data_IF_722803969018
#
_entry.id   IF_722803969018
#
_cell.length_a   1.000
_cell.length_b   1.000
_cell.length_c   1.000
_cell.angle_alpha   90.00
_cell.angle_beta   90.00
_cell.angle_gamma   90.00
#
_symmetry.space_group_name_H-M   'P 1'
#
loop_
_entity.id
_entity.type
_entity.pdbx_description
1 polymer ?
#
# COMPACT_ATOMS: atom_id res chain seq x y z
N UNK A 1 -4.39 10.27 -14.86
CA UNK A 1 -5.65 11.34 -15.23
C UNK A 1 -5.78 11.77 -13.33
N UNK A 2 -6.82 10.83 -12.69
CA UNK A 2 -7.27 11.03 -11.33
C UNK A 2 -6.86 12.45 -10.77
N UNK A 3 -5.47 12.29 -10.57
CA UNK A 3 -4.29 13.42 -9.49
C UNK A 3 -4.07 14.30 -10.30
N UNK A 4 -4.08 14.84 -11.74
CA UNK A 4 -3.67 15.74 -12.48
C UNK A 4 -4.74 16.32 -13.40
N UNK A 5 -6.47 15.73 -13.78
CA UNK A 5 -7.16 16.64 -14.07
C UNK A 5 -8.20 16.57 -13.11
N UNK A 6 -7.94 16.21 -12.05
CA UNK A 6 -9.15 16.20 -10.78
C UNK A 6 -10.55 15.34 -11.02
N UNK A 7 -10.40 14.46 -11.92
CA UNK A 7 -11.64 13.25 -12.72
C UNK A 7 -12.06 12.58 -10.86
N UNK A 8 -13.10 13.14 -11.17
CA UNK A 8 -13.63 11.94 -9.49
C UNK A 8 -14.80 11.01 -10.46
N UNK A 9 -14.64 9.86 -9.71
CA UNK A 9 -15.14 8.82 -10.36
C UNK A 9 -16.80 9.02 -9.75
N UNK A 10 -18.11 8.62 -10.38
CA UNK A 10 -19.30 8.47 -10.09
C UNK A 10 -19.62 7.44 -8.70
N UNK A 11 -20.14 8.68 -7.81
CA UNK A 11 -20.17 8.20 -6.35
C UNK A 11 -21.23 6.87 -6.62
N UNK A 12 -20.67 5.75 -5.79
CA UNK A 12 -21.42 4.58 -5.67
C UNK A 12 -22.39 4.96 -4.73
N UNK A 13 -23.59 4.53 -5.04
CA UNK A 13 -25.03 3.94 -4.25
C UNK A 13 -24.43 3.26 -3.42
N UNK A 14 -24.15 2.32 -3.40
CA UNK A 14 -23.67 1.06 -2.35
C UNK A 14 -22.20 1.39 -2.05
N UNK A 15 -22.31 0.59 -0.85
CA UNK A 15 -20.56 0.45 -0.29
C UNK A 15 -19.46 -0.28 -1.05
N UNK A 16 -18.63 0.21 -1.39
CA UNK A 16 -17.64 -0.61 -1.85
C UNK A 16 -16.15 -1.10 -0.86
N UNK A 17 -15.33 -2.10 -1.42
CA UNK A 17 -14.03 -2.13 -0.57
C UNK A 17 -13.46 -0.75 -0.39
N UNK A 18 -13.33 0.52 -0.97
CA UNK A 18 -12.75 1.70 -0.75
C UNK A 18 -13.22 2.13 0.62
N UNK A 19 -14.86 2.23 0.05
CA UNK A 19 -15.81 2.83 1.59
C UNK A 19 -15.40 1.94 2.91
N UNK A 20 -15.10 0.69 3.19
CA UNK A 20 -15.11 0.00 3.81
C UNK A 20 -13.64 0.10 4.48
N UNK A 21 -12.69 0.88 3.68
CA UNK A 21 -11.02 1.14 4.13
C UNK A 21 -11.38 2.20 4.77
N UNK A 22 -11.55 2.86 4.46
CA UNK A 22 -12.22 4.25 4.57
C UNK A 22 -12.65 4.69 6.41
N UNK A 23 -13.92 3.66 6.03
CA UNK A 23 -14.71 3.81 7.71
C UNK A 23 -13.79 3.24 8.74
N UNK A 24 -13.62 1.90 8.50
CA UNK A 24 -11.71 1.37 9.53
C UNK A 24 -11.11 2.60 10.10
N UNK A 25 -10.58 3.04 8.98
CA UNK A 25 -9.79 3.85 9.10
C UNK A 25 -9.84 4.75 10.15
N UNK A 26 -11.60 5.89 9.33
CA UNK A 26 -12.35 6.64 10.62
C UNK A 26 -12.34 6.24 11.96
N UNK A 27 -12.95 4.95 12.15
CA UNK A 27 -12.53 4.47 13.63
C UNK A 27 -11.60 4.47 14.70
N UNK A 28 -10.13 4.23 13.89
CA UNK A 28 -8.99 3.73 14.79
C UNK A 28 -8.26 5.01 14.34
N UNK A 29 -8.28 6.00 13.66
CA UNK A 29 -7.99 7.72 13.87
C UNK A 29 -8.43 7.95 15.03
N UNK A 30 -10.21 7.51 15.12
CA UNK A 30 -10.83 8.67 16.33
C UNK A 30 -10.57 7.89 18.08
N UNK A 31 -10.44 6.51 17.38
CA UNK A 31 -9.91 5.61 18.79
C UNK A 31 -8.94 6.04 19.64
N UNK A 32 -7.37 5.96 18.22
CA UNK A 32 -6.07 6.30 18.87
C UNK A 32 -5.58 7.95 19.07
N UNK A 33 -6.18 8.56 18.65
CA UNK A 33 -6.05 9.92 18.69
C UNK A 33 -7.12 10.02 19.69
N UNK A 34 -7.73 9.76 20.52
CA UNK A 34 -8.21 10.40 22.03
C UNK A 34 -7.63 10.29 23.00
N UNK A 35 -7.30 11.17 23.41
CA UNK A 35 -6.01 11.51 24.35
C UNK A 35 -7.03 11.36 26.09
N UNK A 36 -8.31 10.79 26.22
CA UNK A 36 -9.29 11.21 27.56
C UNK A 36 -8.76 9.47 28.21
N UNK A 37 -9.05 9.87 29.54
CA UNK A 37 -8.87 8.89 30.36
C UNK A 37 -9.81 7.84 30.36
N UNK A 38 -10.97 7.67 29.02
CA UNK A 38 -11.66 6.72 29.41
C UNK A 38 -11.25 5.58 28.96
N UNK A 39 -11.84 4.41 29.04
CA UNK A 39 -10.83 2.85 28.77
C UNK A 39 -11.03 2.57 27.20
N UNK A 40 -10.00 1.64 26.66
CA UNK A 40 -9.92 1.63 24.91
C UNK A 40 -11.52 1.04 24.77
N UNK A 41 -12.05 0.45 24.89
CA UNK A 41 -13.55 -0.42 24.65
C UNK A 41 -14.73 0.40 24.91
N UNK A 42 -14.63 1.67 25.59
CA UNK A 42 -15.59 2.73 25.28
C UNK A 42 -15.39 3.98 24.62
N UNK A 43 -14.06 4.29 24.37
CA UNK A 43 -13.40 4.93 23.24
C UNK A 43 -13.67 4.19 21.80
N UNK A 44 -13.51 3.04 21.91
CA UNK A 44 -13.97 2.38 20.22
C UNK A 44 -15.68 2.03 20.06
N UNK A 45 -16.38 2.15 21.17
CA UNK A 45 -17.61 2.28 20.47
C UNK A 45 -18.33 3.26 20.52
N UNK A 46 -17.22 4.79 21.01
CA UNK A 46 -17.46 6.08 20.72
C UNK A 46 -17.83 6.40 19.23
N UNK A 47 -16.22 5.83 19.24
CA UNK A 47 -15.63 6.18 17.71
C UNK A 47 -16.91 5.40 16.74
N UNK A 48 -16.98 4.45 17.32
CA UNK A 48 -18.39 3.65 16.23
C UNK A 48 -19.52 4.21 15.48
N UNK A 49 -19.85 4.89 16.98
CA UNK A 49 -20.98 5.80 16.95
C UNK A 49 -20.55 7.30 16.26
N UNK A 50 -19.91 7.65 16.27
CA UNK A 50 -19.43 8.93 15.86
C UNK A 50 -19.19 8.80 14.16
N UNK A 51 -18.50 7.60 13.99
CA UNK A 51 -18.18 7.30 12.25
C UNK A 51 -19.59 6.99 11.95
N UNK A 52 -20.23 6.40 12.37
CA UNK A 52 -22.01 5.98 11.66
C UNK A 52 -22.38 7.19 11.39
N UNK A 53 -22.61 8.05 12.13
CA UNK A 53 -23.17 9.35 11.76
C UNK A 53 -22.82 10.21 10.69
N UNK A 54 -21.29 10.30 10.70
CA UNK A 54 -20.75 11.20 9.85
C UNK A 54 -20.45 10.72 7.97
N UNK A 55 -21.22 11.53 7.33
CA UNK A 55 -21.06 11.75 6.16
C UNK A 55 -19.61 11.26 5.36
N UNK A 56 -19.59 10.40 4.12
CA UNK A 56 -20.86 9.59 3.52
C UNK A 56 -21.23 8.49 4.37
N UNK A 57 -20.94 8.20 5.70
CA UNK A 57 -20.79 6.82 6.16
C UNK A 57 -22.36 6.22 6.58
N UNK A 58 -22.93 7.95 7.41
CA UNK A 58 -24.36 7.32 7.56
C UNK A 58 -25.39 7.34 6.37
N UNK A 59 -25.05 7.94 5.01
CA UNK A 59 -25.83 7.53 3.78
C UNK A 59 -25.71 6.12 3.43
N UNK A 60 -24.31 5.25 3.09
CA UNK A 60 -23.66 4.57 2.22
C UNK A 60 -25.08 3.17 3.42
N UNK A 61 -24.56 3.50 4.24
CA UNK A 61 -24.75 2.51 5.64
C UNK A 61 -26.17 2.10 5.88
N UNK A 62 -26.60 3.04 5.58
CA UNK A 62 -28.56 2.82 5.96
C UNK A 62 -29.47 2.71 4.84
N UNK A 63 -28.96 3.32 3.78
CA UNK A 63 -29.94 2.85 2.46
C UNK A 63 -30.48 1.58 2.19
N UNK A 64 -30.21 0.19 2.61
CA UNK A 64 -30.79 -1.26 2.44
C UNK A 64 -30.37 -2.01 3.41
N UNK A 65 -31.20 -3.09 3.14
CA UNK A 65 -30.49 -4.47 4.02
C UNK A 65 -29.04 -4.72 3.95
N UNK A 66 -28.51 -4.78 3.01
CA UNK A 66 -27.27 -5.04 2.33
C UNK A 66 -26.10 -4.23 3.08
N UNK A 67 -26.02 -3.04 2.72
CA UNK A 67 -25.69 -2.01 3.49
C UNK A 67 -25.59 -2.18 5.23
N UNK A 68 -26.48 -2.05 5.55
CA UNK A 68 -26.87 -2.03 6.90
C UNK A 68 -26.32 -3.64 7.71
N UNK A 69 -25.89 -4.54 7.00
CA UNK A 69 -25.47 -5.84 7.19
C UNK A 69 -23.56 -5.68 7.23
N UNK A 70 -23.63 -4.97 5.84
CA UNK A 70 -21.97 -4.71 5.63
C UNK A 70 -21.47 -3.71 6.75
N UNK A 71 -22.39 -2.63 7.18
CA UNK A 71 -21.53 -1.85 8.15
C UNK A 71 -21.22 -2.65 9.43
N UNK A 72 -22.42 -3.99 10.28
CA UNK A 72 -22.46 -4.35 11.27
C UNK A 72 -20.91 -5.62 11.26
N UNK A 73 -20.44 -5.63 9.98
CA UNK A 73 -20.12 -6.76 9.97
C UNK A 73 -18.63 -5.73 9.70
N UNK A 74 -18.40 -4.32 9.22
CA UNK A 74 -16.99 -3.59 9.62
C UNK A 74 -17.13 -3.22 11.13
N UNK A 75 -18.03 -3.10 11.99
CA UNK A 75 -18.00 -2.99 13.12
C UNK A 75 -17.19 -3.89 14.48
N UNK A 76 -17.79 -4.81 13.78
CA UNK A 76 -17.08 -6.72 14.54
C UNK A 76 -15.75 -6.68 13.99
N UNK A 77 -15.27 -5.93 12.55
CA UNK A 77 -14.07 -5.88 12.49
C UNK A 77 -13.11 -4.90 13.18
N UNK A 78 -13.76 -3.92 13.14
CA UNK A 78 -13.39 -3.10 14.33
C UNK A 78 -12.72 -3.79 15.82
N UNK A 79 -14.11 -3.97 16.40
CA UNK A 79 -13.66 -4.58 17.45
C UNK A 79 -12.85 -5.73 17.41
N UNK A 80 -12.66 -6.85 16.75
CA UNK A 80 -11.72 -7.97 16.22
C UNK A 80 -10.38 -6.98 16.16
N UNK A 81 -10.65 -6.15 15.20
CA UNK A 81 -8.86 -5.40 15.44
C UNK A 81 -8.55 -4.58 16.36
N UNK A 82 -9.10 -4.22 16.88
CA UNK A 82 -9.23 -3.27 18.64
C UNK A 82 -8.33 -3.72 19.58
N UNK A 83 -8.58 -5.33 19.61
CA UNK A 83 -7.95 -6.05 20.52
C UNK A 83 -6.46 -6.45 20.42
N UNK A 84 -6.06 -6.34 19.39
CA UNK A 84 -4.54 -6.27 19.06
C UNK A 84 -4.06 -5.19 19.91
N UNK A 85 -4.38 -3.78 19.13
CA UNK A 85 -4.42 -2.51 19.47
C UNK A 85 -4.03 -2.42 20.89
N UNK A 86 -5.06 -2.74 21.48
CA UNK A 86 -5.14 -2.84 23.50
C UNK A 86 -4.35 -3.49 23.93
N UNK A 87 -3.97 -4.72 23.27
CA UNK A 87 -2.97 -5.78 24.13
C UNK A 87 -1.48 -5.38 23.47
N UNK A 88 -1.50 -4.20 23.02
CA UNK A 88 0.39 -3.74 22.35
C UNK A 88 0.50 -2.79 23.40
N UNK A 89 1.39 -3.52 24.20
CA UNK A 89 2.04 -2.48 25.18
C UNK A 89 3.50 -2.18 24.87
N UNK A 90 3.84 -2.75 23.95
CA UNK A 90 5.82 -2.54 23.28
C UNK A 90 5.19 -1.18 22.66
N UNK A 91 4.54 -0.37 22.78
CA UNK A 91 4.36 1.05 21.94
C UNK A 91 3.68 1.97 22.11
N UNK A 92 3.92 2.74 22.14
CA UNK A 92 2.91 4.31 22.99
C UNK A 92 3.21 4.80 21.19
N UNK A 93 1.48 5.06 20.88
CA UNK A 93 1.27 6.35 19.76
C UNK A 93 2.14 7.47 19.80
N UNK A 94 2.60 8.13 18.93
CA UNK A 94 3.06 8.74 18.67
C UNK A 94 2.50 10.08 18.18
N UNK A 95 1.67 9.00 16.63
CA UNK A 95 1.14 10.82 15.99
C UNK A 95 0.34 9.44 15.09
N UNK A 96 -1.19 10.06 15.05
CA UNK A 96 -2.04 9.93 13.90
C UNK A 96 -1.95 10.46 12.76
N UNK A 97 -2.64 9.88 11.15
CA UNK A 97 -2.59 10.75 10.34
C UNK A 97 -1.50 12.06 9.98
N UNK A 98 -0.05 11.21 10.01
CA UNK A 98 1.09 12.20 10.05
C UNK A 98 0.93 12.28 8.18
N UNK A 99 1.33 13.20 7.80
CA UNK A 99 1.75 14.43 6.86
C UNK A 99 3.22 14.61 6.48
N UNK A 100 3.61 14.24 5.24
CA UNK A 100 4.79 13.98 5.26
C UNK A 100 4.78 14.22 3.59
N UNK A 101 6.09 15.34 3.58
CA UNK A 101 6.62 16.19 2.44
C UNK A 101 8.78 15.56 2.12
N UNK A 102 8.43 14.62 1.35
CA UNK A 102 9.94 13.83 1.33
C UNK A 102 10.21 14.06 0.11
N UNK A 103 11.46 15.18 0.51
CA UNK A 103 11.98 15.59 -0.69
C UNK A 103 13.61 15.12 -0.89
N UNK A 104 13.51 14.65 -2.34
CA UNK A 104 14.54 14.18 -3.02
C UNK A 104 15.35 14.72 -3.77
N UNK A 105 16.25 14.17 -4.16
CA UNK A 105 17.19 15.16 -5.02
C UNK A 105 16.75 15.39 -6.35
N UNK A 106 16.98 16.22 -7.09
CA UNK A 106 16.63 16.73 -8.17
C UNK A 106 15.02 17.35 -8.73
N UNK A 107 14.65 17.67 -7.30
CA UNK A 107 13.32 18.58 -6.53
C UNK A 107 12.19 17.86 -7.23
N UNK A 108 12.68 16.15 -6.66
CA UNK A 108 11.32 15.43 -6.06
C UNK A 108 10.84 15.79 -5.39
N UNK A 109 9.57 15.66 -5.21
CA UNK A 109 8.50 16.11 -3.79
C UNK A 109 7.34 14.70 -4.23
N UNK A 110 7.53 13.67 -2.90
CA UNK A 110 6.81 12.93 -3.13
C UNK A 110 5.95 13.33 -1.16
N UNK A 111 4.75 13.00 -1.45
CA UNK A 111 3.57 13.55 -0.47
C UNK A 111 2.79 12.43 0.05
N UNK A 112 2.79 12.45 1.56
CA UNK A 112 1.87 11.17 1.42
C UNK A 112 1.08 11.66 3.16
N UNK A 113 0.56 10.24 3.36
CA UNK A 113 0.07 10.19 4.56
C UNK A 113 0.75 9.29 5.54
N UNK A 114 0.97 9.17 6.85
CA UNK A 114 1.47 7.82 7.33
C UNK A 114 0.40 7.60 8.03
N UNK A 115 -0.94 6.61 8.56
CA UNK A 115 -1.91 6.33 9.64
C UNK A 115 -1.79 6.28 10.69
N UNK A 116 -0.37 5.92 11.52
CA UNK A 116 0.10 5.81 12.51
C UNK A 116 1.55 5.83 12.37
N UNK A 117 2.35 6.54 13.27
CA UNK A 117 3.55 6.51 14.27
C UNK A 117 3.31 6.18 15.51
N UNK A 118 4.79 5.14 15.65
CA UNK A 118 4.55 4.40 17.06
C UNK A 118 6.07 4.85 17.31
N UNK A 119 6.40 4.89 18.97
CA UNK A 119 7.71 4.92 18.91
C UNK A 119 7.84 3.61 20.21
N UNK A 120 8.76 2.73 20.29
CA UNK A 120 9.52 2.36 21.61
C UNK A 120 9.62 3.08 22.64
N UNK A 121 9.67 2.32 23.72
CA UNK A 121 10.27 2.69 25.09
C UNK A 121 11.60 3.30 24.90
N UNK A 122 12.74 2.63 24.34
CA UNK A 122 14.11 3.06 23.96
C UNK A 122 14.23 4.76 23.06
N UNK A 123 12.79 5.03 22.62
CA UNK A 123 12.98 5.96 21.41
C UNK A 123 12.56 5.87 19.99
N UNK A 124 12.76 4.84 19.38
CA UNK A 124 13.04 3.92 18.00
C UNK A 124 11.64 4.03 17.78
N UNK A 125 11.41 4.61 16.50
CA UNK A 125 10.19 4.90 15.75
C UNK A 125 10.16 3.71 14.47
N UNK A 126 8.43 4.06 14.62
CA UNK A 126 7.91 2.59 13.04
C UNK A 126 6.79 2.89 12.70
N UNK A 127 6.07 2.82 11.79
CA UNK A 127 5.65 2.90 10.96
C UNK A 127 4.15 2.07 10.64
N UNK A 128 2.75 2.31 11.35
CA UNK A 128 1.21 1.37 11.07
C UNK A 128 0.75 1.56 10.22
N UNK A 129 0.58 0.62 9.10
CA UNK A 129 -0.54 1.33 8.19
C UNK A 129 -1.57 0.16 8.32
N UNK A 130 -2.77 0.77 7.87
CA UNK A 130 -4.27 0.05 8.39
C UNK A 130 -4.53 -0.69 7.12
N UNK A 131 -4.70 -1.86 6.54
CA UNK A 131 -5.07 -2.55 5.10
C UNK A 131 -6.40 -3.37 5.55
N UNK A 132 -7.25 -3.15 4.68
CA UNK A 132 -8.52 -4.19 4.56
C UNK A 132 -8.33 -5.69 3.94
N UNK A 133 -7.23 -4.85 3.09
CA UNK A 133 -6.52 -6.09 1.83
C UNK A 133 -5.81 -7.19 2.31
N UNK A 134 -5.33 -8.12 1.48
CA UNK A 134 -3.55 -9.15 1.88
C UNK A 134 -2.78 -8.63 1.62
N UNK A 135 -2.20 -7.46 2.03
CA UNK A 135 -1.05 -6.54 2.24
C UNK A 135 -0.36 -7.04 2.73
N UNK A 136 1.34 -7.58 2.21
CA UNK A 136 2.53 -7.93 2.51
C UNK A 136 3.68 -7.47 1.82
N UNK A 137 4.77 -6.95 2.84
CA UNK A 137 6.26 -6.98 2.68
C UNK A 137 6.65 -7.77 1.52
N UNK A 138 6.75 -7.31 0.28
CA UNK A 138 7.40 -8.77 -0.42
C UNK A 138 8.61 -7.74 -0.94
N UNK A 139 9.96 -8.27 -0.84
CA UNK A 139 11.40 -7.68 -1.09
C UNK A 139 11.33 -8.07 -2.59
N UNK A 140 10.75 -8.74 -3.18
CA UNK A 140 10.66 -8.79 -4.54
C UNK A 140 9.74 -7.91 -5.33
N UNK A 141 8.56 -7.63 -5.31
CA UNK A 141 7.70 -7.05 -5.57
C UNK A 141 8.61 -5.41 -5.11
N UNK A 142 8.95 -5.17 -4.39
CA UNK A 142 9.42 -4.22 -3.73
C UNK A 142 11.05 -3.67 -5.00
N UNK A 143 11.58 -4.94 -5.06
CA UNK A 143 12.91 -4.66 -6.05
C UNK A 143 12.31 -4.26 -7.35
N UNK A 144 11.26 -4.85 -8.10
CA UNK A 144 10.35 -4.37 -9.22
C UNK A 144 10.17 -3.11 -8.87
N UNK A 145 9.86 -2.31 -8.06
CA UNK A 145 9.00 -1.18 -7.86
C UNK A 145 7.57 -0.83 -7.62
N UNK A 146 7.16 -2.04 -7.32
CA UNK A 146 5.59 -2.76 -6.92
C UNK A 146 5.24 -2.13 -5.30
N UNK A 147 5.69 -2.38 -4.75
CA UNK A 147 5.44 -2.18 -3.03
C UNK A 147 6.60 -0.90 -1.94
N UNK A 148 6.78 0.22 -2.57
CA UNK A 148 7.49 1.01 -2.08
C UNK A 148 7.58 1.78 -0.86
N UNK A 149 5.71 1.84 -0.51
CA UNK A 149 4.97 2.28 0.80
C UNK A 149 5.91 2.16 1.98
N UNK A 150 5.97 1.08 2.48
CA UNK A 150 6.76 0.58 4.07
C UNK A 150 7.91 1.72 4.13
N UNK A 151 8.95 1.14 2.87
CA UNK A 151 10.31 1.48 2.79
C UNK A 151 10.36 3.49 2.60
N UNK A 152 8.94 4.15 1.93
CA UNK A 152 8.87 5.50 1.76
C UNK A 152 8.48 6.01 2.73
N UNK A 153 7.93 5.58 3.98
CA UNK A 153 7.14 5.63 4.98
C UNK A 153 8.20 5.94 6.57
N UNK A 154 9.31 5.01 6.34
CA UNK A 154 10.42 4.89 6.76
C UNK A 154 11.21 5.84 6.56
N UNK A 155 11.61 6.41 5.17
CA UNK A 155 12.36 7.78 4.81
C UNK A 155 11.85 8.86 5.07
N UNK A 156 10.29 8.76 4.91
CA UNK A 156 9.75 10.01 5.57
C UNK A 156 9.57 10.33 7.48
N UNK A 157 10.15 9.24 7.99
CA UNK A 157 10.09 9.04 9.36
C UNK A 157 11.60 9.74 9.30
N UNK A 158 12.68 9.29 8.74
CA UNK A 158 14.06 9.45 9.21
C UNK A 158 14.02 10.99 8.98
N UNK A 159 13.35 11.28 7.62
CA UNK A 159 13.74 12.98 7.08
C UNK A 159 12.74 14.16 8.11
N UNK A 160 11.52 13.51 8.55
CA UNK A 160 10.69 14.27 9.44
C UNK A 160 11.23 14.63 11.01
N UNK A 161 11.48 13.21 11.73
CA UNK A 161 12.24 13.48 12.97
C UNK A 161 13.84 13.46 12.93
N UNK A 162 14.35 13.64 11.68
CA UNK A 162 16.05 13.88 11.89
C UNK A 162 16.57 12.38 12.41
N UNK A 163 15.89 11.55 12.34
CA UNK A 163 16.72 10.35 13.04
C UNK A 163 17.06 9.40 12.03
N UNK A 164 17.91 8.37 12.78
CA UNK A 164 19.28 7.16 11.56
C UNK A 164 18.44 6.40 11.64
N UNK A 165 18.95 4.92 10.89
CA UNK A 165 18.52 4.15 10.42
C UNK A 165 18.42 2.92 11.69
N UNK A 166 19.45 3.26 12.60
CA UNK A 166 19.48 2.32 13.63
C UNK A 166 18.08 3.48 14.83
N UNK A 167 17.50 3.98 14.73
CA UNK A 167 16.46 4.66 15.54
C UNK A 167 14.88 4.44 15.28
N UNK A 168 15.17 3.56 13.64
CA UNK A 168 13.78 2.77 13.34
C UNK A 168 13.75 1.47 13.65
N UNK A 169 12.19 0.96 13.91
CA UNK A 169 12.04 -0.35 14.90
C UNK A 169 11.03 -1.47 13.65
N UNK A 170 11.10 -0.27 12.24
CA UNK A 170 10.37 -0.77 11.36
C UNK A 170 8.80 -0.20 10.69
N UNK A 171 8.62 -0.76 9.61
CA UNK A 171 7.18 -0.62 9.27
C UNK A 171 6.25 -1.62 8.85
N UNK A 172 4.85 -1.70 9.11
CA UNK A 172 4.65 -2.65 9.16
C UNK A 172 2.74 -2.62 8.77
N UNK A 173 2.43 -3.39 7.95
CA UNK A 173 0.53 -3.66 7.62
C UNK A 173 -0.04 -4.36 9.10
N UNK A 174 -0.99 -3.73 9.72
CA UNK A 174 -2.32 -4.11 10.76
C UNK A 174 -3.31 -4.34 9.42
N UNK A 175 -3.88 -5.39 9.59
CA UNK A 175 -5.14 -5.50 8.76
C UNK A 175 -5.91 -5.91 9.40
N UNK A 176 -6.85 -5.34 9.31
CA UNK A 176 -8.03 -4.69 9.58
C UNK A 176 -9.14 -6.05 9.22
N UNK A 177 -9.49 -6.62 9.60
CA UNK A 177 -10.39 -8.01 8.92
C UNK A 177 -10.44 -8.72 10.31
N UNK A 178 -11.96 -9.39 10.05
CA UNK A 178 -12.52 -10.48 10.52
C UNK A 178 -11.67 -11.91 10.65
N UNK A 179 -11.31 -12.47 11.56
CA UNK A 179 -10.25 -13.38 11.76
C UNK A 179 -11.22 -14.43 11.37
N UNK A 180 -10.70 -15.78 9.94
CA UNK A 180 -11.60 -16.27 9.96
C UNK A 180 -11.43 -17.77 10.15
N UNK A 181 -12.05 -18.49 11.55
CA UNK A 181 -11.29 -19.35 12.43
C UNK A 181 -12.39 -20.62 11.79
N UNK A 182 -11.99 -21.95 11.78
CA UNK A 182 -12.48 -22.53 11.68
C UNK A 182 -12.65 -23.38 13.07
N UNK A 183 -13.59 -23.73 13.87
CA UNK A 183 -14.28 -24.54 14.86
C UNK A 183 -13.76 -26.05 14.84
N UNK A 184 -13.80 -26.49 13.60
CA UNK A 184 -13.54 -27.57 13.92
C UNK A 184 -12.46 -28.34 13.54
N UNK A 185 -11.46 -27.36 13.85
CA UNK A 185 -10.19 -27.53 13.53
C UNK A 185 -9.40 -26.87 14.76
N UNK A 186 -9.53 -26.38 15.33
CA UNK A 186 -8.88 -25.16 16.62
C UNK A 186 -9.93 -25.56 18.09
N UNK A 187 -11.02 -26.32 17.83
CA UNK A 187 -11.89 -25.98 19.29
C UNK A 187 -11.81 -24.97 19.65
N UNK A 188 -12.91 -24.31 20.80
CA UNK A 188 -12.99 -23.33 21.35
C UNK A 188 -11.99 -22.48 22.47
N UNK A 189 -11.08 -23.22 22.43
CA UNK A 189 -10.00 -23.08 23.52
C UNK A 189 -9.23 -22.57 23.02
N UNK A 190 -8.41 -22.51 22.09
CA UNK A 190 -7.70 -21.96 21.14
C UNK A 190 -8.34 -20.94 20.01
N UNK A 191 -9.24 -20.31 20.19
CA UNK A 191 -10.14 -19.50 19.13
C UNK A 191 -9.34 -18.10 19.02
N UNK A 192 -9.34 -17.48 20.56
CA UNK A 192 -8.89 -16.57 20.64
C UNK A 192 -7.57 -16.07 20.71
N UNK A 193 -6.79 -17.18 20.51
CA UNK A 193 -5.13 -17.35 20.19
C UNK A 193 -4.97 -17.70 18.76
N UNK A 194 -5.84 -18.24 18.04
CA UNK A 194 -5.91 -18.08 16.48
C UNK A 194 -6.36 -17.18 16.04
N UNK A 195 -7.15 -15.96 16.17
CA UNK A 195 -7.68 -14.85 15.93
C UNK A 195 -6.55 -13.77 16.50
N UNK A 196 -5.98 -13.31 17.13
CA UNK A 196 -4.88 -12.63 17.33
C UNK A 196 -3.53 -13.32 16.67
N UNK A 197 -3.06 -14.38 16.27
CA UNK A 197 -2.57 -14.74 15.52
C UNK A 197 -2.58 -14.45 13.76
N UNK A 198 -4.22 -14.26 13.53
CA UNK A 198 -4.51 -13.41 12.21
C UNK A 198 -4.45 -12.52 12.12
N UNK A 199 -4.19 -11.38 13.45
CA UNK A 199 -4.15 -10.00 13.28
C UNK A 199 -2.91 -9.83 13.70
N UNK A 200 -1.86 -10.42 13.40
CA UNK A 200 -0.69 -10.09 13.58
C UNK A 200 -0.02 -8.93 13.07
N UNK A 201 0.53 -7.77 13.52
CA UNK A 201 1.47 -6.73 12.32
C UNK A 201 2.49 -7.39 11.56
N UNK A 202 2.44 -7.13 10.47
CA UNK A 202 3.23 -7.60 8.83
C UNK A 202 4.14 -6.58 8.11
N UNK A 203 5.01 -6.89 8.37
CA UNK A 203 5.99 -5.85 7.87
C UNK A 203 7.07 -5.77 7.62
N UNK A 204 8.37 -5.18 7.64
CA UNK A 204 9.75 -5.06 7.73
C UNK A 204 9.96 -4.69 9.03
N UNK A 205 10.98 -4.84 9.46
CA UNK A 205 11.40 -5.00 11.45
C UNK A 205 13.31 -4.83 11.37
N UNK A 206 13.51 -4.34 12.14
CA UNK A 206 14.89 -4.04 12.20
C UNK A 206 15.51 -4.80 13.62
N UNK A 207 16.36 -5.78 12.94
CA UNK A 207 16.60 -6.60 13.76
C UNK A 207 17.35 -6.65 15.42
N UNK A 208 17.60 -5.14 15.55
CA UNK A 208 17.87 -4.93 17.03
C UNK A 208 16.83 -4.58 17.84
N UNK A 209 15.81 -4.25 17.45
CA UNK A 209 14.20 -3.83 17.72
C UNK A 209 13.57 -5.00 18.18
N UNK A 210 13.87 -6.46 17.58
CA UNK A 210 12.74 -7.06 17.91
C UNK A 210 12.94 -7.89 19.19
N UNK A 211 13.67 -7.82 20.02
CA UNK A 211 13.62 -7.93 21.21
C UNK A 211 12.55 -6.79 22.13
N UNK A 212 12.61 -5.83 22.17
CA UNK A 212 11.70 -4.87 22.10
C UNK A 212 10.04 -4.93 21.83
N UNK A 213 9.99 -5.39 20.68
CA UNK A 213 8.75 -5.90 20.15
C UNK A 213 8.08 -7.58 20.61
N UNK A 214 8.89 -8.07 21.37
CA UNK A 214 8.49 -9.58 21.72
C UNK A 214 6.89 -9.64 22.51
N UNK A 215 7.39 -8.74 23.05
CA UNK A 215 5.95 -8.58 23.90
C UNK A 215 4.35 -8.46 23.27
N UNK A 216 4.41 -7.68 21.78
CA UNK A 216 3.62 -7.46 21.20
C UNK A 216 3.30 -8.33 19.81
N UNK A 217 2.19 -8.28 19.21
CA UNK A 217 1.34 -9.34 18.13
C UNK A 217 2.68 -8.86 16.62
N UNK A 218 3.54 -9.14 16.58
CA UNK A 218 4.30 -9.05 15.72
C UNK A 218 4.81 -10.30 15.45
N UNK A 219 5.08 -10.09 13.20
CA UNK A 219 5.96 -11.24 12.51
C UNK A 219 7.08 -11.42 12.83
N UNK A 220 7.85 -11.20 13.42
CA UNK A 220 9.52 -11.39 13.30
C UNK A 220 10.28 -12.47 13.09
N UNK A 221 9.97 -12.70 11.58
CA UNK A 221 10.35 -14.29 10.94
C UNK A 221 11.94 -13.33 10.29
N UNK A 222 12.81 -14.32 10.08
CA UNK A 222 13.94 -13.78 10.10
C UNK A 222 14.22 -12.97 8.43
N UNK A 223 13.47 -14.09 7.76
CA UNK A 223 12.52 -13.58 6.18
C UNK A 223 11.91 -12.10 6.26
N UNK A 224 11.75 -11.09 7.03
CA UNK A 224 11.10 -9.96 7.06
C UNK A 224 12.15 -8.92 8.21
N UNK A 225 13.09 -9.61 9.08
CA UNK A 225 13.91 -8.53 9.52
C UNK A 225 15.21 -8.62 8.86
N UNK A 226 15.78 -6.91 9.32
CA UNK A 226 16.74 -6.48 8.32
C UNK A 226 17.68 -6.23 9.93
N UNK A 227 18.65 -6.09 9.15
CA UNK A 227 20.18 -5.12 10.25
C UNK A 227 19.81 -4.04 9.69
N UNK A 228 20.64 -3.07 10.33
CA UNK A 228 20.69 -1.48 9.91
C UNK A 228 21.64 -1.17 8.49
N UNK A 229 22.12 -2.37 7.89
CA UNK A 229 22.77 -1.91 6.80
C UNK A 229 22.13 -2.56 5.87
N UNK A 230 21.37 -3.54 5.52
CA UNK A 230 20.06 -3.72 5.16
C UNK A 230 19.44 -2.87 4.75
N UNK A 231 18.23 -1.94 5.85
CA UNK A 231 17.68 -1.21 5.95
C UNK A 231 17.98 0.13 5.27
N UNK A 232 19.45 0.29 5.28
CA UNK A 232 19.86 1.66 4.71
C UNK A 232 19.84 1.01 3.33
N UNK A 233 20.37 -0.34 2.60
CA UNK A 233 20.16 -0.44 1.08
C UNK A 233 18.56 -0.28 0.65
N UNK A 234 17.41 -0.74 1.26
CA UNK A 234 16.11 -0.75 0.84
C UNK A 234 15.82 1.16 0.88
N UNK A 235 16.29 1.72 2.02
CA UNK A 235 15.97 3.20 1.68
C UNK A 235 16.85 3.89 0.44
N UNK A 236 17.95 3.65 0.17
CA UNK A 236 18.70 4.16 -0.87
C UNK A 236 18.42 3.54 -2.27
N UNK A 237 18.01 2.16 -2.77
CA UNK A 237 17.24 1.67 -3.36
C UNK A 237 15.33 2.31 -3.97
N UNK A 238 14.84 2.95 -2.45
CA UNK A 238 13.93 3.49 -2.80
C UNK A 238 14.09 4.56 -3.04
N UNK A 239 14.91 5.56 -3.19
CA UNK A 239 15.38 6.80 -3.81
C UNK A 239 15.68 6.03 -4.95
N UNK A 240 16.38 5.69 -5.77
CA UNK A 240 16.52 5.53 -6.85
C UNK A 240 15.18 5.04 -7.82
N UNK A 241 14.30 4.52 -7.24
CA UNK A 241 13.42 4.02 -7.92
C UNK A 241 12.16 5.22 -7.99
N UNK A 242 12.19 5.72 -7.05
CA UNK A 242 11.35 7.39 -7.31
C UNK A 242 12.33 8.35 -8.19
N UNK A 243 13.30 8.32 -8.12
CA UNK A 243 14.53 8.94 -8.79
C UNK A 243 14.28 8.19 -10.44
N UNK A 244 14.45 7.65 -10.58
CA UNK A 244 14.00 7.13 -12.05
C UNK A 244 12.77 7.12 -12.28
N UNK A 245 11.63 6.69 -11.57
CA UNK A 245 10.45 7.25 -12.08
C UNK A 245 9.94 8.55 -12.45
N UNK A 246 10.95 9.46 -11.77
CA UNK A 246 10.69 10.90 -11.86
C UNK A 246 11.20 11.17 -13.27
N UNK A 247 12.27 10.98 -13.78
CA UNK A 247 12.88 11.01 -14.96
C UNK A 247 12.40 9.82 -16.15
N UNK A 248 11.35 9.28 -16.30
CA UNK A 248 10.68 8.79 -16.98
C UNK A 248 9.69 9.73 -16.96
N UNK A 249 8.70 10.13 -16.06
CA UNK A 249 7.40 11.03 -16.34
C UNK A 249 8.11 12.59 -17.02
N UNK A 250 9.15 12.86 -16.22
CA UNK A 250 9.89 14.18 -17.21
C UNK A 250 10.06 14.10 -18.62
N UNK A 251 10.44 13.10 -18.70
CA UNK A 251 11.07 12.93 -20.75
C UNK A 251 9.90 12.74 -21.61
N UNK A 252 8.57 12.68 -20.66
CA UNK A 252 6.91 12.15 -21.53
C UNK A 252 6.42 11.17 -21.87
N UNK A 253 7.59 10.52 -21.26
CA UNK A 253 7.17 8.78 -21.71
C UNK A 253 6.08 8.61 -20.91
N UNK A 254 4.68 8.11 -20.82
CA UNK A 254 3.66 7.48 -20.73
C UNK A 254 3.19 6.30 -21.38
N UNK A 255 4.24 5.07 -21.73
CA UNK A 255 3.54 4.34 -22.36
C UNK A 255 3.31 3.13 -21.36
N UNK A 256 2.26 2.03 -21.79
CA UNK A 256 1.65 1.18 -21.28
C UNK A 256 2.73 0.44 -20.88
N UNK A 257 2.81 0.04 -19.24
CA UNK A 257 3.37 -0.56 -18.63
C UNK A 257 3.08 -2.11 -17.85
N UNK A 258 2.15 -2.79 -18.11
CA UNK A 258 1.64 -3.59 -17.42
C UNK A 258 2.52 -4.79 -17.23
N UNK A 259 2.11 -5.47 -15.80
CA UNK A 259 3.67 -6.82 -15.78
C UNK A 259 3.39 -8.06 -15.49
N UNK A 260 3.62 -9.45 -15.72
CA UNK A 260 3.56 -10.53 -15.31
C UNK A 260 4.19 -11.14 -14.43
N UNK A 261 4.09 -12.12 -13.50
CA UNK A 261 4.71 -12.80 -12.78
C UNK A 261 4.87 -14.25 -13.28
N UNK A 262 3.82 -14.35 -13.93
CA UNK A 262 3.98 -15.88 -14.21
C UNK A 262 4.16 -15.77 -15.76
N UNK A 263 3.97 -15.14 -16.22
CA UNK A 263 4.30 -15.29 -18.10
C UNK A 263 2.69 -15.48 -18.45
N UNK A 264 1.88 -15.86 -18.13
CA UNK A 264 0.34 -16.15 -18.20
C UNK A 264 -0.45 -15.16 -18.06
N UNK A 265 -0.41 -14.60 -16.81
CA UNK A 265 -1.53 -13.39 -16.60
C UNK A 265 -0.72 -11.90 -16.60
N UNK A 266 -1.29 -11.27 -16.86
CA UNK A 266 -1.52 -9.66 -16.97
C UNK A 266 -2.26 -9.09 -15.75
N UNK A 267 -1.01 -7.77 -15.19
CA UNK A 267 -1.21 -7.01 -13.78
C UNK A 267 -0.81 -5.78 -14.30
N UNK A 268 -1.90 -4.84 -13.69
CA UNK A 268 -1.14 -3.37 -13.63
C UNK A 268 -1.91 -2.58 -14.73
N UNK A 269 -2.91 -3.85 -15.23
CA UNK A 269 -3.77 -2.71 -16.52
C UNK A 269 -4.68 -2.74 -16.42
N UNK A 270 -5.16 -1.32 -14.69
CA UNK A 270 -7.04 -1.33 -14.47
C UNK A 270 -7.54 -0.60 -15.10
N UNK A 271 -7.18 0.18 -16.38
CA UNK A 271 -7.40 0.92 -17.09
C UNK A 271 -7.79 0.56 -18.90
N UNK A 272 -7.84 -1.11 -19.09
CA UNK A 272 -7.93 -1.83 -19.99
C UNK A 272 -8.75 -0.94 -21.56
N UNK A 273 -9.34 -0.27 -21.06
CA UNK A 273 -10.32 0.18 -21.89
C UNK A 273 -9.85 1.34 -22.47
N UNK A 274 -9.05 1.82 -22.02
CA UNK A 274 -7.76 3.38 -22.37
C UNK A 274 -6.62 2.56 -23.02
N UNK A 275 -6.17 1.49 -22.22
CA UNK A 275 -4.67 0.91 -22.61
C UNK A 275 -4.68 0.38 -23.95
N UNK A 276 -5.78 -0.10 -24.59
CA UNK A 276 -6.31 -1.42 -25.43
C UNK A 276 -4.79 -2.56 -25.07
N UNK A 277 -4.79 -2.84 -24.06
CA UNK A 277 -3.81 -3.53 -23.73
C UNK A 277 -4.48 -4.95 -23.88
N UNK A 278 -4.29 -5.95 -25.01
CA UNK A 278 -5.05 -7.09 -24.65
C UNK A 278 -3.93 -8.76 -24.23
N UNK A 279 -4.10 -9.45 -22.97
CA UNK A 279 -2.81 -10.28 -22.98
C UNK A 279 -3.04 -10.79 -23.99
N UNK A 280 -4.27 -11.69 -24.74
CA UNK A 280 -3.82 -12.58 -25.38
C UNK A 280 -2.77 -12.36 -26.79
N UNK A 281 -2.72 -11.18 -27.07
CA UNK A 281 -1.63 -10.37 -27.71
C UNK A 281 -0.99 -9.89 -27.51
N UNK A 282 -0.82 -9.21 -26.35
CA UNK A 282 0.27 -8.37 -26.15
C UNK A 282 1.21 -9.33 -25.15
N UNK A 283 1.09 -10.24 -24.24
CA UNK A 283 1.80 -11.04 -23.37
C UNK A 283 3.52 -10.89 -23.83
N UNK A 284 3.93 -10.89 -24.61
CA UNK A 284 5.21 -10.81 -24.97
C UNK A 284 5.75 -9.62 -24.51
N UNK A 285 4.76 -8.10 -24.38
CA UNK A 285 5.28 -6.90 -24.38
C UNK A 285 5.15 -6.80 -22.70
N UNK A 286 4.22 -7.67 -22.44
CA UNK A 286 4.50 -7.40 -20.80
C UNK A 286 5.53 -7.64 -19.95
N UNK A 287 5.85 -6.73 -19.15
CA UNK A 287 7.07 -6.26 -18.73
C UNK A 287 7.12 -8.00 -17.33
N UNK A 288 8.22 -8.60 -17.34
CA UNK A 288 8.57 -10.16 -16.50
C UNK A 288 9.01 -9.32 -15.37
N UNK A 289 8.59 -9.37 -14.34
CA UNK A 289 9.16 -9.25 -13.08
C UNK A 289 10.31 -10.22 -12.51
N UNK A 290 11.58 -9.34 -12.00
CA UNK A 290 12.95 -10.22 -11.84
C UNK A 290 12.15 -11.52 -10.77
N UNK A 291 12.45 -12.85 -10.73
CA UNK A 291 12.05 -13.91 -9.51
C UNK A 291 13.15 -14.34 -9.10
N UNK A 292 13.88 -14.50 -8.12
CA UNK A 292 14.92 -15.26 -7.27
C UNK A 292 14.25 -16.48 -6.86
N UNK A 293 15.13 -17.53 -6.45
CA UNK A 293 14.91 -18.58 -6.08
C UNK A 293 14.28 -18.49 -4.41
N UNK A 294 13.45 -19.01 -3.61
CA UNK A 294 13.16 -18.26 -2.41
C UNK A 294 13.82 -18.64 -1.44
N UNK A 295 15.13 -19.67 -1.70
CA UNK A 295 16.19 -19.98 -0.27
C UNK A 295 16.97 -18.80 -0.52
N UNK A 296 17.93 -18.40 0.42
CA UNK A 296 18.28 -16.88 0.42
C UNK A 296 18.09 -15.46 -0.61
N UNK A 297 16.52 -15.51 -0.78
CA UNK A 297 15.99 -14.16 -1.42
C UNK A 297 15.78 -13.04 -1.25
N UNK A 298 15.91 -13.17 0.12
CA UNK A 298 16.54 -11.76 0.91
C UNK A 298 17.55 -11.02 0.27
N UNK A 299 18.59 -11.84 0.83
CA UNK A 299 20.10 -11.44 0.62
C UNK A 299 20.45 -11.31 -0.67
N UNK A 300 19.88 -12.17 -1.63
CA UNK A 300 20.03 -12.12 -3.12
C UNK A 300 19.42 -10.80 -3.49
N UNK A 301 18.12 -10.28 -3.01
CA UNK A 301 17.96 -8.98 -3.59
C UNK A 301 18.59 -7.96 -2.82
N UNK A 302 18.89 -7.93 -1.70
CA UNK A 302 19.74 -7.03 -1.17
C UNK A 302 21.30 -6.68 -1.85
N UNK A 303 22.00 -7.49 -2.37
CA UNK A 303 22.79 -7.96 -3.11
C UNK A 303 22.95 -6.91 -4.36
N UNK A 304 21.79 -7.26 -4.96
CA UNK A 304 21.33 -6.93 -6.57
C UNK A 304 21.00 -5.31 -5.91
N UNK A 305 20.44 -4.80 -4.84
CA UNK A 305 20.07 -3.37 -4.60
C UNK A 305 21.36 -2.96 -4.35
N UNK A 306 22.84 -2.96 -3.70
CA UNK A 306 23.50 -2.65 -3.53
C UNK A 306 24.52 -2.19 -4.77
N UNK A 307 24.23 -3.37 -5.47
CA UNK A 307 25.29 -3.75 -6.79
C UNK A 307 24.11 -2.79 -7.74
N UNK A 308 23.33 -2.42 -7.86
CA UNK A 308 22.57 -1.89 -8.76
C UNK A 308 23.00 -0.36 -9.40
N UNK A 309 24.16 -0.59 -10.45
CA UNK A 309 25.07 0.59 -10.67
C UNK A 309 24.35 0.70 -12.11
N UNK A 310 23.24 1.54 -12.10
CA UNK A 310 22.86 2.28 -13.77
C UNK A 310 22.42 1.23 -14.40
N UNK A 311 22.68 0.10 -14.50
CA UNK A 311 21.66 -0.79 -15.36
C UNK A 311 20.20 -1.18 -15.89
N UNK A 312 19.86 -1.15 -14.60
CA UNK A 312 18.22 -1.50 -14.55
C UNK A 312 17.40 -0.33 -14.89
N UNK A 313 17.97 0.97 -15.28
CA UNK A 313 17.19 2.14 -15.40
C UNK A 313 16.92 1.70 -16.51
N UNK A 314 17.88 1.60 -17.81
CA UNK A 314 17.49 1.89 -19.52
C UNK A 314 17.10 0.10 -19.43
N UNK A 315 16.84 -0.99 -18.63
CA UNK A 315 15.89 -1.59 -19.12
C UNK A 315 14.54 -1.52 -18.50
N UNK A 316 13.60 -0.92 -17.84
CA UNK A 316 12.66 -0.28 -17.75
C UNK A 316 12.17 0.63 -18.75
N UNK A 317 13.08 1.33 -19.31
CA UNK A 317 12.62 2.73 -20.48
C UNK A 317 13.17 1.93 -22.24
N UNK A 318 13.73 0.83 -22.37
CA UNK A 318 13.80 -0.07 -23.09
C UNK A 318 12.35 -1.16 -23.70
N UNK A 319 11.83 -1.46 -22.61
CA UNK A 319 10.48 -2.03 -22.71
C UNK A 319 9.31 -1.19 -22.84
N UNK A 320 9.40 -0.13 -22.88
CA UNK A 320 7.75 0.94 -23.01
C UNK A 320 7.51 1.22 -23.64
N UNK A 321 6.00 -0.12 -24.22
CA UNK A 321 5.39 0.12 -25.18
C UNK A 321 4.68 1.41 -25.14
N UNK A 322 5.18 1.81 -26.89
CA UNK A 322 4.54 3.23 -27.54
C UNK A 322 3.12 2.99 -27.53
N UNK A 323 2.20 4.06 -27.34
CA UNK A 323 0.90 4.21 -27.57
C UNK A 323 0.54 3.36 -28.75
N UNK A 324 -0.32 2.83 -29.12
CA UNK A 324 -0.85 2.53 -30.86
C UNK A 324 -1.41 3.78 -31.13
N UNK A 325 -0.93 4.61 -32.28
CA UNK A 325 -0.95 5.53 -33.05
C UNK A 325 -2.15 4.73 -33.80
N UNK A 326 -3.05 5.05 -33.74
CA UNK A 326 -4.41 4.80 -34.42
C UNK A 326 -4.07 5.46 -36.16
N UNK A 327 -3.39 5.20 -37.29
CA UNK A 327 -3.20 5.41 -38.33
C UNK A 327 -4.55 5.88 -38.65
N UNK A 328 -5.98 5.85 -38.43
CA UNK A 328 -7.11 6.22 -39.05
C UNK A 328 -7.74 7.27 -39.11
N UNK A 329 -7.22 8.50 -38.32
CA UNK A 329 -7.54 9.71 -38.26
C UNK A 329 -7.29 10.59 -39.53
N UNK A 330 -6.65 10.11 -40.67
CA UNK A 330 -6.06 10.87 -41.95
C UNK A 330 -6.57 10.29 -43.23
N UNK A 331 -7.57 9.55 -43.59
CA UNK A 331 -8.43 9.50 -44.58
C UNK A 331 -10.17 9.76 -44.56
N UNK A 332 -10.78 11.05 -43.79
CA UNK A 332 -11.97 11.17 -43.73
C UNK A 332 -12.00 12.84 -44.07
N UNK A 333 -10.93 13.22 -45.36
CA UNK A 333 -10.84 14.58 -45.70
C UNK A 333 -10.91 15.33 -47.08
N UNK A 334 -10.87 14.08 -48.18
CA UNK A 334 -10.57 14.52 -49.31
C UNK A 334 -11.76 13.58 -50.09
N UNK A 335 -13.29 13.24 -50.16
CA UNK A 335 -13.59 13.16 -51.28
C UNK A 335 -14.82 14.06 -51.33
N UNK A 336 -14.58 15.13 -51.49
CA UNK A 336 -16.41 16.08 -51.92
C UNK A 336 -15.75 17.69 -52.36
N UNK A 337 -15.21 17.43 -53.08
CA UNK A 337 -14.68 18.41 -54.30
C UNK A 337 -14.23 18.36 -55.79
N UNK A 338 -15.05 17.45 -56.18
CA UNK A 338 -15.17 17.02 -57.79
C UNK A 338 -16.26 16.54 -58.36
N UNK A 339 -17.64 17.74 -58.44
CA UNK A 339 -18.33 17.20 -59.53
C UNK A 339 -19.55 18.45 -59.07
N UNK A 340 -19.16 19.43 -59.66
CA UNK A 340 -20.35 20.86 -59.83
C UNK A 340 -19.51 21.49 -61.39
N UNK A 341 -19.82 21.07 -61.96
CA UNK A 341 -19.33 21.77 -63.73
C UNK A 341 -19.71 20.72 -64.74
N UNK A 342 -21.06 21.36 -64.99
CA UNK A 342 -21.59 21.42 -66.29
C UNK A 342 -23.13 21.30 -66.72
N UNK A 343 -23.70 22.35 -67.25
CA UNK A 343 -24.60 22.65 -68.15
C UNK A 343 -26.27 22.93 -66.98
#
# INVERSE_FOLDING_TARGET
MRYVLGLQELESIHPDARHHGTYLHRVFERVMGDSSSENFDDKLEKAIAQTNQEQPFELLYTEDQESRLSRQILEDIARSTASVLRDNAAVKVEREEAKFDLLLANSIKITGIIDRVDRLSDGALGVVDYKSGKNVFDIQKFYNGLSPQLVTYLEALRQTYKVDADQLFGAMYLHMKDPQLNLAQFGLDKLAAQAHKELTYKGLFVASETEHLAGGNYDLQKTVTYDKEDLETLLEYNIKLFTGAAEVIRSGNFAVNPYTEDGKSVQGDQIKAITHFEADRHMGQARKLLRLPSRGKKEAYLELMAKDEDKNQMQVAEKIIPFPVTDQAVTADKKDQEDNHVD
#
